data_IF_113726036790
#
_entry.id   IF_113726036790
#
_cell.length_a   1.000
_cell.length_b   1.000
_cell.length_c   1.000
_cell.angle_alpha   90.00
_cell.angle_beta   90.00
_cell.angle_gamma   90.00
#
_symmetry.space_group_name_H-M   'P 1'
#
loop_
_entity.id
_entity.type
_entity.pdbx_description
1 polymer ?
#
# COMPACT_ATOMS: atom_id res chain seq x y z
N UNK A 1 -48.14 82.73 44.52
CA UNK A 1 -47.57 82.80 44.02
C UNK A 1 -47.28 81.19 43.04
N UNK A 2 -48.20 80.87 42.51
CA UNK A 2 -48.30 79.39 42.50
C UNK A 2 -47.22 78.98 40.60
N UNK A 3 -46.19 78.21 41.45
CA UNK A 3 -45.55 77.88 40.03
C UNK A 3 -45.92 76.52 40.02
N UNK A 4 -46.48 75.73 38.76
CA UNK A 4 -46.79 74.65 38.02
C UNK A 4 -44.76 73.54 37.45
N UNK A 5 -45.54 73.09 37.58
CA UNK A 5 -43.87 71.81 37.42
C UNK A 5 -44.78 71.39 35.90
N UNK A 6 -43.32 72.15 35.33
CA UNK A 6 -43.18 71.47 34.02
C UNK A 6 -43.25 69.99 32.94
N UNK A 7 -44.19 69.59 32.51
CA UNK A 7 -43.95 67.80 32.07
C UNK A 7 -42.80 68.12 31.24
N UNK A 8 -41.68 66.59 31.70
CA UNK A 8 -40.52 66.28 31.12
C UNK A 8 -41.11 65.24 29.63
N UNK A 9 -40.17 65.64 28.75
CA UNK A 9 -40.23 64.45 27.34
C UNK A 9 -40.26 63.16 27.47
N UNK A 10 -40.94 62.61 27.27
CA UNK A 10 -40.32 60.85 27.42
C UNK A 10 -39.62 60.64 26.37
N UNK A 11 -38.65 59.65 26.52
CA UNK A 11 -37.83 59.54 25.65
C UNK A 11 -38.30 57.89 25.38
N UNK A 12 -39.02 58.47 24.17
CA UNK A 12 -39.23 57.41 22.49
C UNK A 12 -37.85 56.38 22.34
N UNK A 13 -37.90 55.12 22.91
CA UNK A 13 -37.17 53.70 23.21
C UNK A 13 -37.62 53.26 21.41
N UNK A 14 -35.74 53.47 20.64
CA UNK A 14 -36.23 53.11 19.22
C UNK A 14 -36.54 51.39 18.70
N UNK A 15 -37.84 51.28 18.30
CA UNK A 15 -38.19 49.80 18.10
C UNK A 15 -37.62 48.99 17.16
N UNK A 16 -36.43 48.17 17.75
CA UNK A 16 -35.46 47.00 17.16
C UNK A 16 -36.47 46.82 16.07
N UNK A 17 -35.84 45.89 15.04
CA UNK A 17 -36.43 45.22 13.98
C UNK A 17 -35.78 43.80 14.23
N UNK A 18 -37.12 43.58 14.74
CA UNK A 18 -36.75 41.43 14.88
C UNK A 18 -36.71 40.98 13.50
N UNK A 19 -35.57 40.97 13.62
CA UNK A 19 -35.03 39.97 12.17
C UNK A 19 -35.33 38.33 12.30
N UNK A 20 -36.47 38.16 11.75
CA UNK A 20 -36.86 36.82 11.61
C UNK A 20 -35.68 35.90 10.60
N UNK A 21 -34.77 35.15 11.80
CA UNK A 21 -33.84 34.28 10.89
C UNK A 21 -34.88 33.37 10.29
N UNK A 22 -34.64 33.30 9.35
CA UNK A 22 -35.55 32.41 7.88
C UNK A 22 -34.10 31.27 8.08
N UNK A 23 -34.81 29.85 8.78
CA UNK A 23 -34.04 28.74 9.20
C UNK A 23 -34.13 28.06 7.69
N UNK A 24 -32.40 28.33 7.47
CA UNK A 24 -31.98 27.52 5.95
C UNK A 24 -32.65 26.03 6.11
N UNK A 25 -33.38 25.52 5.22
CA UNK A 25 -33.66 23.92 5.28
C UNK A 25 -32.68 23.22 5.45
N UNK A 26 -32.32 22.53 6.38
CA UNK A 26 -31.21 21.84 6.29
C UNK A 26 -30.91 20.51 5.29
N UNK A 27 -29.85 20.73 5.09
CA UNK A 27 -29.49 20.06 3.78
C UNK A 27 -29.70 18.38 3.62
N UNK A 28 -30.25 17.83 3.19
CA UNK A 28 -30.45 16.08 3.46
C UNK A 28 -29.13 15.50 3.06
N UNK A 29 -29.04 14.80 4.52
CA UNK A 29 -27.82 14.40 4.30
C UNK A 29 -27.70 13.26 3.47
N UNK A 30 -26.85 13.40 2.63
CA UNK A 30 -26.43 12.52 1.25
C UNK A 30 -26.41 10.92 1.95
N UNK A 31 -27.05 10.10 1.28
CA UNK A 31 -26.59 8.43 2.00
C UNK A 31 -25.46 8.50 1.72
N UNK A 32 -24.61 7.72 2.35
CA UNK A 32 -23.27 8.03 2.07
C UNK A 32 -23.51 5.87 1.71
N UNK A 33 -22.58 6.19 0.06
CA UNK A 33 -23.26 5.04 -0.33
C UNK A 33 -22.50 3.76 0.62
N UNK A 34 -22.84 2.32 0.84
CA UNK A 34 -22.69 1.30 1.37
C UNK A 34 -21.67 0.74 1.13
N UNK A 35 -20.23 1.13 1.14
CA UNK A 35 -19.52 -0.05 0.41
C UNK A 35 -19.78 -1.03 0.58
N UNK A 36 -19.99 -2.23 -0.81
CA UNK A 36 -20.51 -3.58 -0.84
C UNK A 36 -19.16 -4.47 -0.34
N UNK A 37 -17.87 -3.90 -0.12
CA UNK A 37 -16.80 -4.73 0.72
C UNK A 37 -16.33 -4.03 1.63
N UNK A 38 -17.20 -3.48 2.88
CA UNK A 38 -17.15 -3.04 3.98
C UNK A 38 -16.21 -4.16 4.92
N UNK A 39 -17.08 -5.68 5.08
CA UNK A 39 -16.89 -6.96 5.72
C UNK A 39 -15.59 -7.25 5.61
N UNK A 40 -15.54 -7.53 4.14
CA UNK A 40 -14.18 -7.80 3.24
C UNK A 40 -13.04 -6.90 3.89
N UNK A 41 -12.83 -5.66 3.86
CA UNK A 41 -12.16 -4.40 3.89
C UNK A 41 -11.78 -4.85 5.66
N UNK A 42 -12.82 -4.90 6.78
CA UNK A 42 -12.83 -4.96 8.30
C UNK A 42 -11.55 -6.68 8.59
N UNK A 43 -12.03 -7.46 7.63
CA UNK A 43 -11.27 -8.71 7.65
C UNK A 43 -9.95 -8.76 7.27
N UNK A 44 -9.67 -7.83 6.47
CA UNK A 44 -8.55 -7.51 5.73
C UNK A 44 -7.51 -7.09 6.89
N UNK A 45 -7.93 -5.67 7.33
CA UNK A 45 -7.63 -4.87 8.49
C UNK A 45 -7.16 -5.56 9.90
N UNK A 46 -8.35 -6.29 9.98
CA UNK A 46 -8.03 -7.95 11.38
C UNK A 46 -6.39 -8.26 11.36
N UNK A 47 -6.20 -8.31 10.13
CA UNK A 47 -5.36 -9.45 9.42
C UNK A 47 -3.61 -8.54 9.06
N UNK A 48 -4.24 -7.33 9.22
CA UNK A 48 -2.53 -6.75 8.53
C UNK A 48 -1.30 -6.65 9.09
N UNK A 49 -0.69 -7.82 10.65
CA UNK A 49 0.23 -8.13 10.86
C UNK A 49 0.80 -9.26 9.94
N UNK A 50 -0.02 -9.90 8.60
CA UNK A 50 0.24 -10.55 7.98
C UNK A 50 1.05 -10.09 6.74
N UNK A 51 0.52 -9.00 6.10
CA UNK A 51 1.42 -8.01 5.63
C UNK A 51 2.94 -7.35 6.04
N UNK A 52 2.84 -7.63 7.01
CA UNK A 52 4.01 -6.65 7.86
C UNK A 52 4.94 -7.73 7.98
N UNK A 53 4.63 -9.12 8.17
CA UNK A 53 5.60 -10.08 8.53
C UNK A 53 6.09 -10.40 6.37
N UNK A 54 5.40 -10.26 6.03
CA UNK A 54 5.83 -11.11 4.83
C UNK A 54 6.97 -10.06 4.15
N UNK A 55 5.79 -8.38 4.39
CA UNK A 55 6.99 -8.14 3.58
C UNK A 55 8.40 -7.53 4.42
N UNK A 56 8.36 -7.35 5.79
CA UNK A 56 9.86 -7.90 6.73
C UNK A 56 10.52 -8.98 6.13
N UNK A 57 10.13 -9.97 5.82
CA UNK A 57 10.57 -11.07 5.26
C UNK A 57 11.51 -11.08 4.02
N UNK A 58 10.64 -10.70 3.18
CA UNK A 58 10.89 -10.38 1.83
C UNK A 58 12.02 -9.34 1.50
N UNK A 59 11.76 -7.95 2.45
CA UNK A 59 12.42 -6.64 2.22
C UNK A 59 13.97 -7.44 2.42
N UNK A 60 14.22 -7.77 3.93
CA UNK A 60 16.03 -8.64 4.04
C UNK A 60 16.39 -9.52 3.19
N UNK A 61 15.48 -10.12 2.26
CA UNK A 61 15.88 -11.21 0.74
C UNK A 61 15.93 -10.01 0.00
N UNK A 62 15.27 -9.19 -0.70
CA UNK A 62 15.27 -8.52 -1.84
C UNK A 62 16.27 -7.33 -1.93
N UNK A 63 16.00 -6.65 -0.62
CA UNK A 63 16.14 -5.33 -0.38
C UNK A 63 15.64 -4.53 -1.16
N UNK A 64 14.14 -4.59 -1.23
CA UNK A 64 13.42 -3.59 -1.28
C UNK A 64 13.08 -3.22 -0.15
N UNK A 65 12.57 -2.09 -0.16
CA UNK A 65 11.84 -0.94 0.45
C UNK A 65 10.59 -1.72 1.03
N UNK A 66 10.76 -1.77 2.51
CA UNK A 66 9.28 -3.03 3.20
C UNK A 66 7.96 -2.26 3.14
N UNK A 67 8.08 -0.70 3.08
CA UNK A 67 6.55 -0.28 3.16
C UNK A 67 6.05 -0.67 1.81
N UNK A 68 6.43 -0.46 0.58
CA UNK A 68 6.12 -0.76 -0.87
C UNK A 68 5.70 -2.20 -0.89
N UNK A 69 6.54 -3.42 -0.24
CA UNK A 69 6.05 -4.27 -0.04
C UNK A 69 4.96 -4.79 0.77
N UNK A 70 4.86 -4.15 1.71
CA UNK A 70 3.86 -4.17 2.90
C UNK A 70 2.59 -3.96 1.95
N UNK A 71 2.64 -2.57 1.24
CA UNK A 71 1.53 -2.47 0.82
C UNK A 71 0.73 -3.20 -0.52
N UNK A 72 1.62 -3.55 -0.71
CA UNK A 72 1.45 -4.70 -2.16
C UNK A 72 1.04 -5.96 -1.47
N UNK A 73 1.69 -6.35 -0.18
CA UNK A 73 0.76 -7.47 0.41
C UNK A 73 -0.60 -7.19 1.24
N UNK A 74 -0.57 -6.10 1.45
CA UNK A 74 -2.20 -5.64 1.89
C UNK A 74 -2.75 -5.68 0.67
N UNK A 75 -2.36 -5.40 -0.38
CA UNK A 75 -3.08 -5.95 -1.73
C UNK A 75 -3.72 -7.08 -1.90
N UNK A 76 -2.76 -8.12 -1.46
CA UNK A 76 -3.04 -9.14 -1.69
C UNK A 76 -3.76 -9.69 -0.53
N UNK A 77 -4.21 -9.56 0.86
CA UNK A 77 -4.86 -9.92 1.73
C UNK A 77 -6.50 -9.26 1.42
N UNK A 78 -6.20 -7.82 0.98
CA UNK A 78 -7.25 -7.45 0.51
C UNK A 78 -8.31 -8.34 -0.47
N UNK A 79 -7.73 -8.89 -1.54
CA UNK A 79 -8.20 -10.05 -2.67
C UNK A 79 -8.71 -11.11 -2.12
N UNK A 80 -7.84 -11.36 -1.40
CA UNK A 80 -7.46 -12.79 -0.66
C UNK A 80 -9.47 -12.42 0.60
N UNK A 81 -9.13 -11.53 1.21
CA UNK A 81 -10.97 -11.39 2.27
C UNK A 81 -12.21 -11.32 1.21
N UNK A 82 -12.18 -11.10 -0.10
CA UNK A 82 -13.08 -10.53 -0.55
C UNK A 82 -13.75 -11.69 -1.51
N UNK A 83 -12.62 -13.05 -1.91
CA UNK A 83 -12.67 -14.32 -2.32
C UNK A 83 -13.03 -15.47 -1.68
N UNK A 84 -12.87 -14.75 0.01
CA UNK A 84 -12.60 -15.72 1.11
C UNK A 84 -14.17 -16.72 1.44
N UNK A 85 -14.04 -17.89 1.59
CA UNK A 85 -15.20 -18.58 1.96
C UNK A 85 -15.16 -19.59 3.30
N UNK A 86 -15.99 -18.88 4.84
CA UNK A 86 -15.01 -19.12 5.65
C UNK A 86 -15.39 -21.24 5.97
N UNK A 87 -16.15 -21.82 4.94
CA UNK A 87 -16.25 -23.27 4.85
C UNK A 87 -15.07 -23.96 4.31
N UNK A 88 -14.19 -23.37 3.53
CA UNK A 88 -12.53 -23.69 3.19
C UNK A 88 -11.82 -23.58 4.22
N UNK A 89 -11.87 -23.33 5.50
CA UNK A 89 -11.09 -23.00 6.69
C UNK A 89 -10.68 -22.02 6.66
N UNK A 90 -9.35 -21.72 7.99
CA UNK A 90 -9.34 -20.24 8.57
C UNK A 90 -8.43 -19.19 7.64
N UNK A 91 -8.99 -17.99 7.60
CA UNK A 91 -8.54 -16.73 6.54
C UNK A 91 -6.93 -16.73 6.99
N UNK A 92 -6.15 -17.01 8.02
CA UNK A 92 -5.11 -16.38 8.23
C UNK A 92 -3.57 -17.40 6.90
N UNK A 93 -3.84 -18.57 6.60
CA UNK A 93 -2.84 -19.33 5.56
C UNK A 93 -3.53 -18.88 4.39
N UNK A 94 -4.70 -18.84 4.45
CA UNK A 94 -4.88 -18.38 2.72
C UNK A 94 -4.74 -16.94 2.84
N UNK A 95 -5.06 -15.45 3.45
CA UNK A 95 -4.58 -14.48 3.44
C UNK A 95 -3.16 -14.48 3.01
N UNK A 96 -2.10 -15.34 3.98
CA UNK A 96 -0.65 -15.19 3.62
C UNK A 96 -0.47 -15.81 2.39
N UNK A 97 -0.94 -16.34 2.13
CA UNK A 97 -0.42 -17.43 0.42
C UNK A 97 -1.02 -16.43 -0.53
N UNK A 98 -1.96 -15.68 -0.67
CA UNK A 98 -2.20 -14.32 -2.01
C UNK A 98 -1.18 -13.50 -0.95
N UNK A 99 -1.32 -12.87 0.14
CA UNK A 99 0.07 -11.53 0.10
C UNK A 99 1.33 -11.82 -0.34
N UNK A 100 1.51 -13.36 -0.47
CA UNK A 100 3.20 -13.80 -0.86
C UNK A 100 2.76 -13.77 -2.90
N UNK A 101 1.83 -14.47 -2.87
CA UNK A 101 1.56 -14.43 -3.95
C UNK A 101 1.71 -12.74 -4.83
N UNK A 102 1.09 -11.95 -4.61
CA UNK A 102 1.21 -10.44 -4.81
C UNK A 102 2.20 -9.73 -4.61
N UNK A 103 2.92 -10.37 -3.46
CA UNK A 103 4.45 -9.33 -3.71
C UNK A 103 5.54 -10.08 -4.73
N UNK A 104 5.58 -11.44 -4.83
CA UNK A 104 6.15 -12.19 -5.75
C UNK A 104 6.00 -11.36 -7.07
N UNK A 105 4.56 -11.42 -7.40
CA UNK A 105 4.22 -10.22 -8.55
C UNK A 105 4.99 -9.18 -8.82
N UNK A 106 4.45 -8.33 -7.95
CA UNK A 106 5.26 -7.15 -8.07
C UNK A 106 6.68 -7.12 -8.27
N UNK A 107 7.58 -8.12 -7.05
CA UNK A 107 8.88 -8.62 -7.86
C UNK A 107 9.65 -8.29 -8.83
N UNK A 108 8.58 -9.77 -9.87
CA UNK A 108 8.38 -10.34 -10.91
C UNK A 108 8.53 -8.65 -12.17
N UNK A 109 7.88 -8.08 -12.04
CA UNK A 109 7.11 -7.64 -12.71
C UNK A 109 7.66 -6.30 -12.79
N UNK A 110 8.23 -5.50 -11.54
CA UNK A 110 8.12 -4.67 -11.06
C UNK A 110 9.65 -3.58 -10.55
N UNK A 111 10.40 -4.90 -9.82
CA UNK A 111 11.23 -4.89 -8.62
C UNK A 111 12.64 -4.79 -9.54
N UNK A 112 12.87 -4.90 -10.67
CA UNK A 112 13.69 -4.26 -11.84
C UNK A 112 13.36 -2.80 -12.13
N UNK A 113 14.65 -2.11 -12.50
CA UNK A 113 15.19 -1.35 -13.00
C UNK A 113 14.73 -1.13 -14.39
N UNK A 114 15.22 -2.46 -15.27
CA UNK A 114 15.16 -2.87 -16.31
C UNK A 114 14.09 -3.94 -16.65
N UNK A 115 13.48 -3.70 -17.59
CA UNK A 115 12.65 -5.41 -17.98
C UNK A 115 13.96 -6.60 -18.41
N UNK A 116 14.00 -7.38 -17.07
CA UNK A 116 14.32 -8.42 -17.97
C UNK A 116 13.69 -9.54 -18.29
N UNK A 117 14.49 -10.18 -18.97
CA UNK A 117 13.67 -11.67 -19.93
C UNK A 117 13.29 -12.86 -18.66
N UNK A 118 12.66 -13.38 -18.47
CA UNK A 118 12.27 -14.69 -17.42
C UNK A 118 13.73 -15.50 -17.78
N UNK A 119 13.95 -16.14 -18.53
CA UNK A 119 14.96 -17.00 -18.88
C UNK A 119 16.32 -16.58 -18.63
N UNK A 120 16.27 -15.12 -18.10
CA UNK A 120 17.81 -14.60 -17.35
C UNK A 120 17.39 -14.87 -15.99
N UNK A 121 15.99 -14.25 -15.42
CA UNK A 121 16.06 -14.14 -13.94
C UNK A 121 16.29 -15.76 -13.42
N UNK A 122 15.56 -16.63 -14.26
CA UNK A 122 16.14 -18.15 -13.94
C UNK A 122 17.34 -18.66 -13.95
N UNK A 123 18.20 -18.34 -14.78
CA UNK A 123 19.22 -18.78 -14.94
C UNK A 123 20.36 -17.97 -13.79
N UNK A 124 19.90 -16.46 -13.57
CA UNK A 124 20.75 -15.86 -12.24
C UNK A 124 19.64 -16.20 -11.10
N UNK A 125 18.73 -16.85 -10.94
CA UNK A 125 18.49 -17.43 -9.30
C UNK A 125 19.27 -19.00 -9.44
N UNK A 126 19.31 -20.03 -10.67
CA UNK A 126 20.13 -21.03 -10.62
C UNK A 126 21.57 -20.80 -10.09
N UNK A 127 22.21 -19.79 -10.95
CA UNK A 127 23.31 -19.36 -10.78
C UNK A 127 23.66 -18.86 -9.20
N UNK A 128 23.32 -17.92 -8.67
CA UNK A 128 23.11 -17.91 -7.24
C UNK A 128 22.82 -19.21 -6.29
N UNK A 129 21.96 -19.92 -6.67
CA UNK A 129 21.62 -20.82 -6.02
C UNK A 129 23.07 -22.19 -6.53
N UNK A 130 23.86 -22.44 -6.94
CA UNK A 130 25.25 -22.97 -7.57
C UNK A 130 26.29 -22.22 -6.23
N UNK A 131 26.25 -21.33 -6.43
CA UNK A 131 27.26 -20.39 -5.68
C UNK A 131 26.70 -20.47 -4.02
N UNK A 132 25.73 -20.24 -4.11
CA UNK A 132 25.63 -20.77 -2.48
C UNK A 132 25.65 -22.30 -1.85
N UNK A 133 25.90 -23.49 -2.46
CA UNK A 133 26.20 -24.36 -2.71
C UNK A 133 27.80 -24.92 -2.60
N UNK A 134 28.76 -23.71 -2.73
CA UNK A 134 29.86 -23.79 -2.82
C UNK A 134 30.29 -24.06 -4.43
N UNK A 135 30.05 -23.44 -5.21
CA UNK A 135 30.47 -23.78 -6.50
C UNK A 135 31.56 -23.02 -6.79
N UNK A 136 32.49 -22.66 -7.57
CA UNK A 136 33.75 -21.57 -7.68
C UNK A 136 32.67 -20.96 -8.78
N UNK A 137 33.13 -19.00 -9.18
CA UNK A 137 31.99 -18.77 -9.64
C UNK A 137 32.50 -18.70 -10.72
N UNK A 138 33.59 -19.55 -11.36
CA UNK A 138 34.47 -19.30 -13.12
C UNK A 138 33.64 -20.88 -13.55
N UNK A 139 33.57 -21.99 -12.87
CA UNK A 139 32.43 -22.73 -12.80
C UNK A 139 31.00 -22.29 -13.30
N UNK A 140 30.21 -21.57 -13.01
CA UNK A 140 29.01 -21.47 -13.00
C UNK A 140 28.54 -20.97 -14.27
N UNK A 141 29.19 -20.68 -15.46
CA UNK A 141 28.44 -20.14 -16.30
C UNK A 141 28.54 -21.53 -17.34
N UNK A 142 29.28 -22.44 -17.24
CA UNK A 142 29.31 -23.64 -17.82
C UNK A 142 28.24 -25.00 -17.31
N UNK A 143 28.39 -24.98 -15.67
CA UNK A 143 26.66 -25.67 -15.10
C UNK A 143 26.07 -25.37 -16.05
N UNK A 144 25.74 -24.10 -16.16
CA UNK A 144 24.45 -23.53 -16.52
C UNK A 144 24.14 -23.75 -18.18
N UNK A 145 24.99 -24.35 -19.50
CA UNK A 145 25.18 -24.46 -20.19
C UNK A 145 25.00 -22.83 -20.99
N UNK A 146 25.63 -22.00 -20.41
CA UNK A 146 25.74 -20.47 -21.11
C UNK A 146 27.43 -20.07 -21.13
N UNK A 147 27.52 -19.08 -22.19
CA UNK A 147 28.80 -18.42 -22.27
C UNK A 147 29.36 -17.98 -20.60
N UNK A 148 30.23 -17.56 -20.53
CA UNK A 148 31.11 -16.43 -19.07
C UNK A 148 30.76 -15.19 -19.74
N UNK A 149 30.49 -14.51 -20.94
CA UNK A 149 30.09 -13.48 -21.39
C UNK A 149 28.70 -13.36 -20.89
N UNK A 150 27.74 -14.56 -21.76
CA UNK A 150 26.23 -14.66 -21.68
C UNK A 150 26.19 -14.35 -19.64
N UNK A 151 26.92 -15.09 -19.30
CA UNK A 151 26.84 -15.35 -17.95
C UNK A 151 26.79 -13.46 -16.82
N UNK A 152 27.73 -12.91 -17.31
CA UNK A 152 27.98 -11.31 -16.80
C UNK A 152 27.09 -10.56 -17.52
N UNK A 153 26.58 -10.77 -18.42
CA UNK A 153 25.01 -9.93 -18.93
C UNK A 153 24.38 -9.72 -17.73
N UNK A 154 23.68 -11.75 -17.62
CA UNK A 154 22.77 -11.41 -16.59
C UNK A 154 22.80 -11.27 -15.36
N UNK A 155 23.90 -11.29 -14.82
CA UNK A 155 24.28 -11.10 -13.29
C UNK A 155 24.15 -9.01 -13.89
N UNK A 156 24.62 -8.79 -14.71
CA UNK A 156 24.65 -7.13 -14.63
C UNK A 156 23.45 -6.60 -14.73
N UNK A 157 22.48 -7.40 -15.63
CA UNK A 157 21.00 -7.22 -15.52
C UNK A 157 20.16 -7.09 -14.74
N UNK A 158 20.59 -8.56 -14.04
CA UNK A 158 19.13 -9.09 -12.78
C UNK A 158 19.80 -8.01 -11.10
N UNK A 159 21.38 -7.91 -11.57
CA UNK A 159 21.92 -7.40 -9.82
C UNK A 159 21.38 -5.71 -10.00
N UNK A 160 20.98 -5.21 -11.24
CA UNK A 160 20.46 -3.72 -11.10
C UNK A 160 18.73 -3.82 -10.65
N UNK A 161 18.91 -3.55 -9.07
CA UNK A 161 17.74 -2.93 -8.63
C UNK A 161 17.66 -1.94 -8.57
N UNK A 162 16.15 -1.73 -8.58
CA UNK A 162 15.41 -0.68 -7.95
C UNK A 162 16.64 0.39 -6.96
N UNK A 163 17.50 1.09 -7.48
CA UNK A 163 18.47 1.63 -6.29
C UNK A 163 17.62 3.21 -5.38
N UNK A 164 18.45 2.59 -3.98
CA UNK A 164 17.89 3.45 -3.26
C UNK A 164 18.78 4.63 -2.90
N UNK A 165 19.84 4.93 -3.75
CA UNK A 165 20.40 6.19 -4.72
C UNK A 165 19.30 7.36 -4.93
N UNK A 166 18.30 6.68 -5.87
CA UNK A 166 17.60 8.47 -6.20
C UNK A 166 16.92 8.86 -5.16
N UNK A 167 17.01 8.31 -3.73
CA UNK A 167 15.55 8.79 -2.80
C UNK A 167 16.76 9.84 -2.02
N UNK A 168 18.14 9.95 -2.09
CA UNK A 168 18.98 10.70 -1.12
C UNK A 168 18.98 12.51 -1.37
N UNK A 169 18.46 12.42 -2.73
CA UNK A 169 19.19 13.72 -3.51
C UNK A 169 18.35 14.89 -3.47
N UNK A 170 17.08 14.95 -2.89
CA UNK A 170 15.99 15.48 -2.84
C UNK A 170 15.67 16.11 -0.94
#
# INVERSE_FOLDING_TARGET
>A
MNQQPQPQPQATTPHRPQTHAVATPARPRRHRPVNPHAAANALALQHQDIAERVAANIARRTGHPREDLHQIAMLGILQAARRYSPERGSFRPYARTYANGEVYHYLRDKGFLIKVPSSWRELYARGQKLLRLGAAAADVPERLGVSAERWREIVEACSQRVVKELINEY
#
